data_IF_427198314819
#
_entry.id   IF_427198314819
#
_cell.length_a   1.000
_cell.length_b   1.000
_cell.length_c   1.000
_cell.angle_alpha   90.00
_cell.angle_beta   90.00
_cell.angle_gamma   90.00
#
_symmetry.space_group_name_H-M   'P 1'
#
loop_
_entity.id
_entity.type
_entity.pdbx_description
1 polymer ?
#
# COMPACT_ATOMS: atom_id res chain seq x y z
N UNK A 1 10.90 -7.25 17.17
CA UNK A 1 9.47 -7.65 16.53
C UNK A 1 8.64 -7.11 17.64
N UNK A 2 8.33 -6.13 17.86
CA UNK A 2 7.18 -5.34 18.92
C UNK A 2 5.98 -5.28 18.09
N UNK A 3 4.86 -6.24 17.93
CA UNK A 3 3.69 -6.02 17.55
C UNK A 3 2.96 -4.92 18.29
N UNK A 4 1.88 -3.80 17.80
CA UNK A 4 1.45 -3.14 19.30
C UNK A 4 0.11 -3.72 19.13
N UNK A 5 -0.56 -4.87 19.36
CA UNK A 5 -1.60 -5.48 19.24
C UNK A 5 -2.66 -4.65 20.15
N UNK A 6 -3.04 -4.02 19.96
CA UNK A 6 -4.30 -3.21 20.40
C UNK A 6 -5.40 -4.22 20.72
N UNK A 7 -5.38 -4.56 21.77
CA UNK A 7 -6.42 -5.92 22.37
C UNK A 7 -7.90 -5.33 22.35
N UNK A 8 -8.42 -6.01 21.43
CA UNK A 8 -9.76 -5.51 21.34
C UNK A 8 -10.65 -6.82 22.40
N UNK A 9 -11.50 -7.03 23.08
CA UNK A 9 -11.52 -8.03 24.00
C UNK A 9 -12.30 -9.31 23.95
N UNK A 10 -12.51 -9.55 22.02
CA UNK A 10 -12.51 -10.97 21.73
C UNK A 10 -11.38 -10.98 20.79
N UNK A 11 -10.33 -11.97 20.65
CA UNK A 11 -9.05 -12.34 19.88
C UNK A 11 -10.04 -13.17 17.90
N UNK A 12 -11.44 -12.66 17.51
CA UNK A 12 -12.14 -12.76 16.33
C UNK A 12 -11.66 -11.83 15.47
N UNK A 13 -11.07 -10.72 15.56
CA UNK A 13 -10.70 -8.92 15.09
C UNK A 13 -9.07 -9.01 15.46
N UNK A 14 -8.73 -8.13 14.96
CA UNK A 14 -7.12 -8.12 14.98
C UNK A 14 -6.82 -6.97 13.76
N UNK A 15 -6.62 -5.54 14.53
CA UNK A 15 -6.64 -4.53 14.06
C UNK A 15 -4.41 -4.21 14.00
N UNK A 16 -3.77 -4.44 12.98
CA UNK A 16 -2.58 -4.15 12.82
C UNK A 16 -2.38 -3.22 12.07
N UNK A 17 -1.20 -1.93 13.10
CA UNK A 17 -1.07 -0.89 12.79
C UNK A 17 0.55 -1.50 11.83
N UNK A 18 0.94 -0.95 10.28
CA UNK A 18 2.08 -1.38 10.07
C UNK A 18 2.99 0.31 10.28
N UNK A 19 4.02 0.22 11.41
CA UNK A 19 5.04 1.22 11.22
C UNK A 19 6.18 0.77 10.38
N UNK A 20 6.43 1.93 9.44
CA UNK A 20 8.40 1.34 8.74
C UNK A 20 8.67 1.92 9.67
N UNK A 21 9.28 2.24 10.93
CA UNK A 21 10.38 2.17 11.49
C UNK A 21 10.89 2.11 12.71
N UNK A 22 11.88 2.14 12.95
CA UNK A 22 12.48 1.80 14.37
C UNK A 22 13.13 0.60 14.48
N UNK A 23 14.18 0.19 14.51
CA UNK A 23 14.99 -1.20 15.46
C UNK A 23 16.39 -0.26 15.17
N UNK A 24 17.38 -0.32 16.10
CA UNK A 24 18.43 0.44 16.03
C UNK A 24 19.17 0.10 14.91
N UNK A 25 20.29 1.27 14.69
CA UNK A 25 21.92 1.07 14.35
C UNK A 25 22.55 -0.40 14.44
N UNK A 26 22.86 -1.14 14.38
CA UNK A 26 23.75 -2.42 13.91
C UNK A 26 23.28 -3.78 13.03
N UNK A 27 24.41 -3.89 11.61
CA UNK A 27 24.24 -4.65 10.94
C UNK A 27 23.09 -6.07 10.17
N UNK A 28 22.14 -5.02 9.99
CA UNK A 28 20.99 -5.40 8.60
C UNK A 28 20.48 -4.93 7.91
N UNK A 29 21.32 -4.33 7.12
CA UNK A 29 20.94 -3.33 5.52
C UNK A 29 20.51 -4.51 4.74
N UNK A 30 18.98 -5.29 5.27
CA UNK A 30 18.32 -5.76 4.34
C UNK A 30 17.42 -4.50 3.96
N UNK A 31 17.24 -3.92 3.17
CA UNK A 31 15.89 -3.03 2.61
C UNK A 31 14.95 -3.85 2.51
N UNK A 32 13.79 -3.63 3.24
CA UNK A 32 12.44 -3.81 2.86
C UNK A 32 11.89 -3.45 1.94
N UNK A 33 12.31 -4.65 1.60
CA UNK A 33 10.97 -5.20 -0.55
C UNK A 33 9.99 -5.50 -0.03
N UNK A 34 8.95 -5.05 -0.45
CA UNK A 34 7.61 -5.35 -0.76
C UNK A 34 7.13 -6.65 -1.50
N UNK A 35 6.49 -7.51 -0.72
CA UNK A 35 6.83 -8.99 -0.90
C UNK A 35 8.05 -10.01 -0.18
N UNK A 36 8.71 -9.45 0.40
CA UNK A 36 9.63 -10.55 1.29
C UNK A 36 9.22 -11.18 1.43
N UNK A 37 10.20 -12.17 1.97
CA UNK A 37 10.09 -13.28 2.99
C UNK A 37 9.12 -12.81 4.75
N UNK A 38 9.73 -11.73 4.84
CA UNK A 38 9.58 -11.32 6.45
C UNK A 38 7.48 -10.70 6.02
N UNK A 39 7.58 -10.15 5.25
CA UNK A 39 5.78 -9.54 4.89
C UNK A 39 4.89 -10.98 4.90
N UNK A 40 5.55 -11.56 4.13
CA UNK A 40 4.88 -13.10 3.96
C UNK A 40 4.89 -14.07 5.33
N UNK A 41 5.99 -14.04 6.44
CA UNK A 41 5.95 -14.81 7.10
C UNK A 41 4.96 -14.44 8.53
N UNK A 42 4.49 -12.42 8.37
CA UNK A 42 3.90 -11.70 9.06
C UNK A 42 2.49 -12.63 8.78
N UNK A 43 1.85 -12.70 7.73
CA UNK A 43 0.59 -13.15 7.09
C UNK A 43 0.27 -14.39 7.75
N UNK A 44 1.36 -15.03 7.68
CA UNK A 44 1.35 -16.59 7.71
C UNK A 44 0.97 -16.60 9.22
N UNK A 45 2.09 -15.98 10.19
CA UNK A 45 2.05 -16.07 11.83
C UNK A 45 0.44 -15.40 12.27
N UNK A 46 -0.23 -14.81 11.42
CA UNK A 46 -1.91 -14.06 11.14
C UNK A 46 -2.71 -15.24 10.95
N UNK A 47 -2.46 -16.51 10.09
CA UNK A 47 -3.22 -16.83 9.73
C UNK A 47 -3.19 -18.25 11.07
N UNK A 48 -2.03 -18.25 11.65
CA UNK A 48 -1.30 -19.55 12.47
C UNK A 48 -2.25 -19.11 13.62
N UNK A 49 -2.95 -17.77 13.96
CA UNK A 49 -4.00 -17.79 14.98
C UNK A 49 -5.27 -18.40 15.11
N UNK A 50 -5.34 -19.26 16.16
CA UNK A 50 -6.87 -20.21 15.97
C UNK A 50 -8.06 -19.30 15.96
N UNK A 51 -7.91 -18.33 16.12
CA UNK A 51 -9.54 -17.45 16.86
C UNK A 51 -9.90 -16.83 15.56
N UNK A 52 -8.69 -16.45 15.00
CA UNK A 52 -9.02 -15.00 13.99
C UNK A 52 -9.93 -15.43 12.72
N UNK A 53 -10.66 -14.61 12.74
CA UNK A 53 -11.84 -14.99 11.44
C UNK A 53 -12.01 -12.91 10.73
N UNK A 54 -11.75 -12.16 11.34
CA UNK A 54 -11.31 -11.01 10.78
C UNK A 54 -10.23 -10.10 10.70
N UNK A 55 -8.88 -9.92 9.62
CA UNK A 55 -8.15 -9.11 9.97
C UNK A 55 -8.04 -7.80 9.33
N UNK A 56 -7.98 -6.65 10.21
CA UNK A 56 -7.83 -5.52 9.66
C UNK A 56 -6.23 -4.92 9.73
N UNK A 57 -5.94 -4.71 8.18
CA UNK A 57 -4.22 -4.33 8.02
C UNK A 57 -4.19 -3.33 7.44
N UNK A 58 -3.98 -2.39 7.99
CA UNK A 58 -3.59 -0.52 7.65
C UNK A 58 -1.96 -0.36 7.99
N UNK A 59 -1.35 -0.15 6.56
CA UNK A 59 -0.27 0.20 6.33
C UNK A 59 0.04 1.74 6.63
N UNK A 60 1.08 2.09 7.15
CA UNK A 60 1.94 3.30 7.00
C UNK A 60 3.10 3.07 6.61
N UNK A 61 3.22 4.64 5.99
CA UNK A 61 4.71 4.72 5.51
C UNK A 61 4.79 6.14 6.05
N UNK A 62 5.48 6.03 7.03
CA UNK A 62 5.83 7.61 8.23
C UNK A 62 7.20 8.09 7.62
N UNK A 63 8.23 7.15 6.91
CA UNK A 63 9.39 8.02 6.41
C UNK A 63 9.24 8.85 5.16
N UNK A 64 8.50 8.74 4.62
CA UNK A 64 8.37 9.48 2.89
C UNK A 64 7.47 10.58 3.05
N UNK A 65 7.30 10.92 4.01
CA UNK A 65 6.15 12.25 4.34
C UNK A 65 5.88 12.78 5.65
N UNK A 66 7.13 13.89 6.02
CA UNK A 66 7.28 14.12 7.24
C UNK A 66 5.60 14.94 8.10
N UNK A 67 5.54 14.23 8.69
CA UNK A 67 4.27 14.53 9.55
C UNK A 67 4.51 16.23 9.27
N UNK A 68 5.31 16.90 9.25
CA UNK A 68 5.44 18.68 8.93
C UNK A 68 4.91 19.11 7.72
N UNK A 69 3.89 19.81 7.39
CA UNK A 69 2.83 20.79 6.02
C UNK A 69 3.91 21.53 5.56
N UNK A 70 5.34 21.81 6.21
CA UNK A 70 6.74 22.83 5.37
C UNK A 70 7.89 21.69 5.04
N UNK A 71 7.80 20.40 5.35
CA UNK A 71 8.56 19.27 4.86
C UNK A 71 8.05 18.39 3.90
N UNK A 72 6.52 18.46 3.75
CA UNK A 72 5.67 18.10 2.94
C UNK A 72 6.07 19.23 1.42
N UNK A 73 5.75 20.24 1.81
CA UNK A 73 5.93 21.16 0.62
C UNK A 73 7.36 21.27 0.03
N UNK A 74 8.53 21.40 0.59
CA UNK A 74 9.88 21.00 0.73
C UNK A 74 9.84 20.07 -0.11
N UNK A 75 9.46 18.67 0.17
CA UNK A 75 9.23 17.57 -0.63
C UNK A 75 8.49 17.91 -2.02
N UNK A 76 7.27 17.93 -2.36
CA UNK A 76 6.20 18.34 -3.18
C UNK A 76 6.97 19.32 -4.04
N UNK A 77 7.68 20.82 -3.37
CA UNK A 77 8.67 21.76 -3.89
C UNK A 77 9.57 20.99 -4.70
N UNK A 78 10.83 20.13 -4.22
CA UNK A 78 11.30 19.46 -4.74
C UNK A 78 11.38 18.89 -6.39
N UNK A 79 10.13 18.55 -6.32
CA UNK A 79 9.68 17.25 -7.58
C UNK A 79 9.79 17.99 -8.57
N UNK A 80 9.08 19.70 -8.66
CA UNK A 80 8.93 20.41 -9.86
C UNK A 80 10.07 21.36 -10.05
N UNK A 81 11.31 21.75 -9.76
CA UNK A 81 12.20 22.52 -10.00
C UNK A 81 13.27 21.87 -10.50
N UNK A 82 13.14 20.26 -10.78
CA UNK A 82 14.52 19.63 -11.68
C UNK A 82 15.51 19.96 -10.92
N UNK A 83 15.86 20.45 -9.98
CA UNK A 83 17.03 20.85 -9.09
C UNK A 83 17.90 19.61 -8.48
N UNK A 84 17.73 18.78 -8.61
CA UNK A 84 17.78 17.85 -7.57
C UNK A 84 18.46 16.53 -8.37
N UNK A 85 19.98 16.61 -8.60
CA UNK A 85 20.57 15.71 -9.25
C UNK A 85 21.18 14.48 -7.79
N UNK A 86 20.94 14.23 -6.86
CA UNK A 86 20.19 13.32 -5.66
C UNK A 86 19.63 12.59 -5.95
N UNK A 87 20.73 10.94 -6.18
CA UNK A 87 19.97 9.67 -6.32
C UNK A 87 18.76 9.53 -5.04
N UNK A 88 19.28 9.93 -3.95
CA UNK A 88 18.65 9.34 -2.68
C UNK A 88 17.22 10.42 -2.63
N UNK A 89 16.56 11.20 -3.24
CA UNK A 89 15.18 11.38 -3.29
C UNK A 89 14.69 10.78 -4.24
N UNK A 90 15.18 10.36 -5.43
CA UNK A 90 14.95 9.22 -6.68
C UNK A 90 14.38 7.97 -5.98
N UNK A 91 15.57 7.53 -4.88
CA UNK A 91 14.91 5.83 -4.75
C UNK A 91 13.72 5.65 -3.33
N UNK A 92 13.72 7.19 -2.53
CA UNK A 92 12.70 7.68 -1.47
C UNK A 92 10.98 7.70 -2.40
N UNK A 93 11.16 8.69 -3.68
CA UNK A 93 9.67 8.39 -4.28
C UNK A 93 9.34 6.72 -5.84
N UNK A 94 10.55 6.54 -5.32
CA UNK A 94 10.25 5.19 -6.33
C UNK A 94 9.63 3.82 -5.00
N UNK A 95 10.51 3.81 -3.83
CA UNK A 95 10.10 3.11 -2.92
C UNK A 95 8.66 3.41 -2.15
N UNK A 96 8.24 4.86 -2.26
CA UNK A 96 6.68 5.40 -1.73
C UNK A 96 5.41 4.70 -2.85
N UNK A 97 6.01 4.86 -4.50
CA UNK A 97 5.07 4.26 -5.11
C UNK A 97 5.32 2.46 -5.50
N UNK A 98 6.31 1.86 -4.75
CA UNK A 98 6.68 0.52 -4.47
C UNK A 98 5.31 0.23 -3.39
N UNK A 99 5.83 0.74 -2.42
CA UNK A 99 4.66 0.37 -0.81
C UNK A 99 3.53 0.72 -0.86
N UNK A 100 2.97 1.41 -1.03
CA UNK A 100 1.68 2.18 -1.26
C UNK A 100 0.93 1.27 -2.77
N UNK A 101 1.45 0.92 -3.82
CA UNK A 101 0.89 -0.01 -4.59
C UNK A 101 0.21 -0.85 -4.23
N UNK A 102 -0.96 -1.33 -4.24
CA UNK A 102 -2.17 -2.21 -3.48
C UNK A 102 -3.22 -2.15 -4.45
N UNK A 103 -3.14 -3.36 -4.84
CA UNK A 103 -4.07 -3.75 -6.07
C UNK A 103 -4.77 -4.80 -5.81
N UNK A 104 -5.62 -5.50 -6.34
CA UNK A 104 -6.91 -6.63 -6.30
C UNK A 104 -5.97 -7.72 -6.26
N UNK A 105 -4.86 -7.87 -6.72
CA UNK A 105 -3.61 -9.33 -6.89
C UNK A 105 -3.20 -9.66 -5.69
N UNK A 106 -2.61 -8.25 -5.19
CA UNK A 106 -1.56 -8.37 -3.90
C UNK A 106 -2.83 -8.73 -2.61
N UNK A 107 -4.06 -8.06 -2.95
CA UNK A 107 -4.83 -7.98 -2.09
C UNK A 107 -5.51 -9.74 -1.48
N UNK A 108 -5.86 -10.52 -2.37
CA UNK A 108 -5.71 -11.72 -2.71
C UNK A 108 -5.07 -12.28 -2.21
N UNK A 109 -3.54 -12.09 -2.70
CA UNK A 109 -2.78 -13.00 -2.35
C UNK A 109 -2.84 -12.98 -0.75
N UNK A 110 -2.59 -11.99 -0.11
CA UNK A 110 -2.50 -11.36 1.20
C UNK A 110 -3.48 -12.57 1.80
N UNK A 111 -5.41 -12.28 1.28
CA UNK A 111 -6.01 -13.51 2.23
C UNK A 111 -5.72 -14.51 1.78
N UNK A 112 -5.02 -15.56 0.76
CA UNK A 112 -4.66 -16.44 0.67
C UNK A 112 -3.84 -16.86 1.47
N UNK A 113 -2.85 -15.95 1.44
CA UNK A 113 -1.76 -16.50 2.56
C UNK A 113 -1.84 -16.61 4.08
N UNK A 114 -2.63 -16.03 4.26
CA UNK A 114 -3.44 -15.64 5.98
C UNK A 114 -4.43 -16.69 6.08
N UNK A 115 -4.97 -17.26 4.63
CA UNK A 115 -6.31 -18.27 4.83
C UNK A 115 -5.39 -19.88 4.64
N UNK A 116 -4.70 -20.28 4.30
CA UNK A 116 -3.82 -21.49 4.07
C UNK A 116 -2.96 -21.18 5.07
N UNK A 117 -2.48 -20.36 6.03
CA UNK A 117 -2.03 -20.66 7.23
C UNK A 117 -2.60 -21.11 8.38
N UNK A 118 -4.25 -21.27 8.52
CA UNK A 118 -4.94 -21.97 9.45
C UNK A 118 -4.72 -22.89 9.74
N UNK A 119 -4.81 -22.90 11.26
CA UNK A 119 -4.43 -24.21 11.76
C UNK A 119 -6.24 -25.17 11.54
N UNK A 120 -5.39 -27.06 11.26
CA UNK A 120 -6.52 -27.58 11.42
C UNK A 120 -7.69 -27.41 12.31
N UNK A 121 -8.88 -27.38 11.69
CA UNK A 121 -9.77 -27.38 12.61
C UNK A 121 -10.30 -25.92 13.42
N UNK A 122 -9.55 -24.44 12.96
CA UNK A 122 -9.83 -23.48 12.94
C UNK A 122 -10.96 -23.08 12.66
N UNK A 123 -11.71 -22.26 12.82
CA UNK A 123 -12.94 -21.29 12.20
C UNK A 123 -12.38 -20.74 10.49
N UNK A 124 -12.61 -20.41 9.64
CA UNK A 124 -12.13 -20.52 8.31
C UNK A 124 -12.72 -18.70 8.36
N UNK A 125 -11.61 -18.43 7.60
CA UNK A 125 -10.99 -16.81 7.93
C UNK A 125 -12.31 -16.06 7.06
N UNK A 126 -12.82 -15.15 8.00
CA UNK A 126 -14.47 -14.49 6.70
C UNK A 126 -13.59 -13.42 5.83
N UNK A 127 -12.69 -12.68 6.82
CA UNK A 127 -12.73 -11.22 5.93
C UNK A 127 -11.29 -10.99 6.20
N UNK A 128 -10.38 -9.75 5.09
CA UNK A 128 -9.19 -9.59 5.38
C UNK A 128 -9.85 -8.15 4.78
N UNK A 129 -9.25 -7.16 5.36
CA UNK A 129 -9.24 -5.46 5.05
C UNK A 129 -7.91 -4.55 5.08
N UNK A 130 -7.56 -4.54 3.97
CA UNK A 130 -6.53 -3.82 4.05
C UNK A 130 -6.39 -2.33 3.53
N UNK A 131 -6.08 -1.40 4.15
CA UNK A 131 -6.21 -0.32 3.85
C UNK A 131 -4.41 0.62 3.79
N UNK A 132 -4.53 1.72 3.58
CA UNK A 132 -3.79 2.41 3.15
C UNK A 132 -4.02 3.68 3.94
N UNK A 133 -3.29 3.51 5.07
CA UNK A 133 -3.49 4.49 6.77
C UNK A 133 -2.71 5.95 6.53
N UNK A 134 -1.63 5.82 5.52
CA UNK A 134 -0.61 6.77 5.31
C UNK A 134 -1.16 7.79 4.19
N UNK A 135 -1.97 7.63 3.67
CA UNK A 135 -2.64 8.70 2.36
C UNK A 135 -3.88 9.16 3.47
N UNK A 136 -4.52 8.97 4.29
CA UNK A 136 -5.53 9.79 5.56
C UNK A 136 -5.22 11.17 6.47
N UNK A 137 -3.43 10.90 6.73
CA UNK A 137 -3.03 11.91 7.16
C UNK A 137 -2.67 12.96 6.25
N UNK A 138 -2.62 13.17 4.95
CA UNK A 138 -1.81 13.99 4.21
C UNK A 138 -3.28 14.87 4.18
N UNK A 139 -3.56 15.80 4.58
CA UNK A 139 -4.20 16.92 4.59
C UNK A 139 -3.40 17.71 2.84
N UNK A 140 -3.60 16.96 2.00
CA UNK A 140 -3.58 18.28 1.46
C UNK A 140 -4.69 19.15 0.60
N UNK A 141 -3.43 20.43 0.66
CA UNK A 141 -4.43 21.61 0.56
C UNK A 141 -4.59 22.10 -0.99
N UNK A 142 -5.42 21.65 -1.61
CA UNK A 142 -5.66 21.81 -3.36
C UNK A 142 -4.91 22.80 -3.80
N UNK A 143 -4.13 23.61 -4.00
CA UNK A 143 -3.68 24.67 -4.61
C UNK A 143 -3.67 24.32 -6.13
N UNK A 144 -4.00 24.35 -7.01
CA UNK A 144 -3.89 24.51 -8.21
C UNK A 144 -2.74 23.99 -8.88
N UNK A 145 -1.76 24.37 -8.13
CA UNK A 145 -0.50 23.89 -9.16
C UNK A 145 0.86 23.00 -8.51
N UNK A 146 0.58 22.07 -7.48
CA UNK A 146 1.31 21.49 -6.94
C UNK A 146 1.48 20.04 -6.98
N UNK A 147 0.16 19.20 -7.47
CA UNK A 147 -0.12 18.28 -6.25
C UNK A 147 -0.03 16.86 -7.65
N UNK A 148 1.54 16.08 -8.18
CA UNK A 148 1.95 15.42 -9.25
C UNK A 148 1.57 13.90 -8.63
N UNK A 149 2.83 13.99 -7.38
CA UNK A 149 3.11 12.46 -6.88
C UNK A 149 2.44 12.30 -5.58
N UNK A 150 1.74 12.94 -5.17
CA UNK A 150 0.16 12.90 -4.36
C UNK A 150 -1.13 12.39 -4.78
N UNK A 151 -1.21 12.76 -5.79
CA UNK A 151 -2.45 12.10 -7.19
C UNK A 151 -2.22 11.02 -7.42
N UNK A 152 -0.75 10.85 -7.54
CA UNK A 152 -0.85 9.59 -7.99
C UNK A 152 -0.39 8.35 -6.95
N UNK A 153 0.08 8.90 -5.76
CA UNK A 153 0.38 7.76 -4.60
C UNK A 153 -1.19 7.58 -4.48
N UNK A 154 -2.03 8.40 -4.04
CA UNK A 154 -3.43 8.33 -3.81
C UNK A 154 -4.57 7.02 -4.91
N UNK A 155 -3.77 7.48 -5.95
CA UNK A 155 -4.33 6.80 -7.04
C UNK A 155 -4.12 5.30 -7.12
N UNK A 156 -2.81 4.99 -6.42
CA UNK A 156 -2.27 3.42 -6.42
C UNK A 156 -2.45 2.88 -5.41
N UNK A 157 -2.22 3.65 -4.19
CA UNK A 157 -2.80 3.69 -2.76
C UNK A 157 -4.18 3.07 -2.39
N UNK A 158 -5.08 2.06 -2.98
CA UNK A 158 -6.09 1.89 -2.74
C UNK A 158 -6.08 0.56 -1.91
N UNK A 159 -7.28 0.56 -1.07
CA UNK A 159 -7.91 0.08 -0.17
C UNK A 159 -8.78 -1.26 -0.57
N UNK A 160 -8.67 -2.18 0.08
CA UNK A 160 -9.25 -3.21 -0.34
C UNK A 160 -10.03 -4.53 0.75
N UNK A 161 -10.64 -5.03 0.16
CA UNK A 161 -11.79 -5.84 1.57
C UNK A 161 -12.04 -6.81 0.59
N UNK A 162 -11.47 -8.27 1.32
CA UNK A 162 -11.94 -9.45 0.74
C UNK A 162 -12.39 -10.17 1.64
N UNK A 163 -13.23 -10.85 1.18
CA UNK A 163 -14.61 -11.61 2.10
C UNK A 163 -14.81 -12.96 0.95
N UNK A 164 -14.64 -13.83 2.15
CA UNK A 164 -14.69 -15.08 1.92
C UNK A 164 -16.34 -15.52 1.43
N UNK A 165 -16.72 -16.23 0.59
CA UNK A 165 -18.00 -16.55 0.24
C UNK A 165 -18.50 -17.19 1.31
N UNK A 166 -20.08 -16.61 1.90
CA UNK A 166 -20.60 -17.19 2.82
C UNK A 166 -21.43 -18.90 2.51
N UNK A 167 -21.24 -19.02 1.41
CA UNK A 167 -22.09 -20.20 0.86
C UNK A 167 -20.96 -21.31 1.14
N UNK A 168 -21.32 -22.59 2.38
CA UNK A 168 -20.24 -23.62 2.67
C UNK A 168 -19.95 -24.34 1.20
N UNK A 169 -20.70 -24.10 -0.10
CA UNK A 169 -20.01 -25.05 -1.15
C UNK A 169 -19.26 -24.59 -1.69
N UNK A 170 -18.55 -23.93 -1.66
CA UNK A 170 -17.62 -23.07 -2.11
C UNK A 170 -16.51 -22.68 -1.23
N UNK A 171 -15.80 -23.40 0.18
CA UNK A 171 -15.14 -22.71 1.23
C UNK A 171 -14.11 -21.84 0.46
N UNK A 172 -13.00 -22.07 -0.65
CA UNK A 172 -12.37 -21.53 -0.66
C UNK A 172 -12.42 -20.32 -1.95
N UNK A 173 -13.97 -19.82 -2.16
CA UNK A 173 -14.16 -19.13 -3.07
C UNK A 173 -14.11 -17.78 -1.60
N UNK A 174 -13.87 -16.50 -2.87
CA UNK A 174 -13.93 -14.79 -2.13
C UNK A 174 -13.83 -13.96 -3.28
N UNK A 175 -14.47 -13.02 -2.84
CA UNK A 175 -14.30 -11.81 -3.44
C UNK A 175 -13.93 -10.80 -3.21
N UNK A 176 -12.88 -9.82 -3.73
CA UNK A 176 -12.23 -8.44 -3.31
C UNK A 176 -12.80 -7.28 -4.42
N UNK A 177 -13.14 -6.45 -3.38
CA UNK A 177 -13.17 -5.41 -3.58
C UNK A 177 -12.61 -4.15 -3.02
N UNK A 178 -12.78 -3.10 -3.41
CA UNK A 178 -12.28 -1.66 -3.26
C UNK A 178 -13.07 -1.24 -1.95
N UNK A 179 -12.03 -0.78 -0.82
CA UNK A 179 -12.66 -0.58 0.50
C UNK A 179 -13.88 0.68 0.21
N UNK A 180 -13.38 1.90 -0.40
CA UNK A 180 -14.61 2.78 -0.57
C UNK A 180 -14.77 3.31 -2.30
N UNK A 181 -15.55 2.86 -2.51
CA UNK A 181 -16.01 3.06 -4.15
C UNK A 181 -16.38 4.57 -4.15
N UNK A 182 -16.48 5.34 -3.28
CA UNK A 182 -16.81 6.92 -3.78
C UNK A 182 -15.45 6.94 -3.97
N UNK A 183 -14.23 7.09 -2.88
CA UNK A 183 -13.15 7.48 -2.99
C UNK A 183 -12.03 6.80 -4.81
N UNK A 184 -12.56 6.25 -4.78
CA UNK A 184 -12.51 5.49 -6.36
C UNK A 184 -12.73 6.46 -7.40
N UNK A 185 -13.84 6.82 -7.56
CA UNK A 185 -14.53 7.84 -8.40
C UNK A 185 -13.68 9.28 -8.13
N UNK A 186 -13.45 9.85 -7.11
CA UNK A 186 -13.11 10.67 -6.66
C UNK A 186 -11.36 10.97 -7.05
N UNK A 187 -10.96 10.08 -6.87
CA UNK A 187 -9.47 9.87 -7.98
C UNK A 187 -9.32 9.95 -9.19
N UNK A 188 -10.54 8.74 -9.86
CA UNK A 188 -10.29 9.10 -11.31
C UNK A 188 -10.96 10.38 -11.71
N UNK A 189 -11.95 11.46 -10.91
CA UNK A 189 -12.30 12.53 -11.81
C UNK A 189 -10.87 13.71 -11.54
N UNK A 190 -10.19 13.21 -10.19
CA UNK A 190 -8.97 14.52 -9.79
C UNK A 190 -8.06 14.46 -10.81
N UNK A 191 -7.49 13.36 -11.46
CA UNK A 191 -6.54 12.86 -12.22
C UNK A 191 -6.97 13.13 -13.96
N UNK A 192 -8.40 13.06 -13.77
CA UNK A 192 -8.88 13.49 -15.25
C UNK A 192 -9.09 15.29 -15.18
N UNK A 193 -9.13 15.78 -14.25
CA UNK A 193 -9.17 17.08 -14.22
C UNK A 193 -7.32 17.83 -14.42
N UNK A 194 -6.88 17.48 -13.90
CA UNK A 194 -5.31 17.88 -13.53
C UNK A 194 -4.26 17.50 -14.91
N UNK A 195 -4.43 16.34 -15.63
CA UNK A 195 -3.08 16.12 -16.63
C UNK A 195 -3.55 16.38 -18.29
N UNK A 196 -2.68 17.48 -17.85
CA UNK A 196 -2.10 17.37 -19.43
C UNK A 196 -0.94 16.99 -19.72
N UNK A 197 -1.07 16.13 -20.98
CA UNK A 197 0.19 15.69 -21.56
C UNK A 197 1.25 16.17 -21.46
N UNK A 198 1.84 16.81 -20.79
CA UNK A 198 2.88 17.70 -20.58
C UNK A 198 3.68 17.37 -19.52
N UNK A 199 2.80 16.74 -18.47
CA UNK A 199 3.39 16.45 -17.18
C UNK A 199 4.22 15.59 -16.96
N UNK A 200 4.39 14.74 -18.01
CA UNK A 200 5.06 13.51 -18.24
C UNK A 200 6.29 13.97 -17.91
N UNK A 201 7.23 15.30 -17.83
CA UNK A 201 8.70 15.76 -17.95
C UNK A 201 9.50 15.96 -16.59
N UNK A 202 8.46 15.41 -15.45
CA UNK A 202 8.61 15.47 -14.09
C UNK A 202 9.70 14.43 -13.84
N UNK A 203 10.46 15.02 -12.57
CA UNK A 203 11.02 13.49 -11.74
C UNK A 203 9.88 12.73 -11.35
N UNK A 204 8.58 12.67 -10.75
CA UNK A 204 7.69 11.79 -10.79
C UNK A 204 7.28 10.87 -11.78
N UNK A 205 7.45 11.48 -13.19
CA UNK A 205 7.17 10.70 -14.50
C UNK A 205 8.74 9.66 -14.42
N UNK A 206 9.65 10.29 -14.27
CA UNK A 206 11.11 9.20 -14.34
C UNK A 206 10.81 8.04 -12.97
N UNK A 207 10.44 8.28 -11.76
CA UNK A 207 10.17 7.66 -10.78
C UNK A 207 9.20 6.41 -11.44
N UNK A 208 7.90 6.51 -11.77
CA UNK A 208 6.83 5.98 -12.64
C UNK A 208 7.47 5.01 -13.46
N UNK A 209 8.07 5.34 -14.17
CA UNK A 209 8.73 4.73 -15.12
C UNK A 209 9.66 3.59 -15.50
N UNK A 210 10.53 4.00 -13.99
CA UNK A 210 11.59 3.09 -13.04
C UNK A 210 11.18 2.13 -12.49
N UNK A 211 9.57 2.20 -11.59
CA UNK A 211 9.17 1.43 -11.19
C UNK A 211 7.98 0.25 -11.64
N UNK A 212 7.56 1.01 -13.02
CA UNK A 212 6.62 0.49 -13.90
C UNK A 212 7.22 0.87 -15.20
N UNK A 213 8.13 0.25 -15.67
CA UNK A 213 8.98 0.25 -17.33
C UNK A 213 7.94 0.36 -18.67
N UNK A 214 6.83 -0.78 -18.44
CA UNK A 214 5.79 0.04 -19.81
C UNK A 214 4.88 1.00 -19.35
N UNK A 215 4.92 1.54 -18.30
CA UNK A 215 4.54 3.26 -18.38
C UNK A 215 5.24 4.09 -19.45
N UNK A 216 6.35 3.96 -19.88
CA UNK A 216 7.50 4.71 -20.78
C UNK A 216 6.64 4.71 -21.99
N UNK A 217 5.85 4.10 -22.43
CA UNK A 217 5.46 3.64 -23.67
C UNK A 217 3.95 3.65 -23.47
N UNK A 218 3.25 3.37 -22.76
CA UNK A 218 1.99 3.73 -21.99
C UNK A 218 1.27 4.20 -20.95
N UNK A 219 -0.30 3.75 -21.36
CA UNK A 219 -0.94 4.77 -20.16
C UNK A 219 -0.46 4.34 -18.81
N UNK A 220 0.14 4.59 -17.94
CA UNK A 220 0.91 4.38 -16.56
C UNK A 220 -0.50 3.83 -15.55
N UNK A 221 -1.57 4.55 -15.92
CA UNK A 221 -2.79 4.32 -15.17
C UNK A 221 -3.05 2.81 -15.29
N UNK A 222 -2.88 2.25 -16.45
CA UNK A 222 -2.87 1.10 -17.06
C UNK A 222 -1.89 -0.63 -16.47
N UNK A 223 -0.77 -0.05 -16.48
CA UNK A 223 0.44 -0.61 -16.14
C UNK A 223 0.72 -0.54 -14.54
N UNK A 224 0.85 0.72 -13.79
CA UNK A 224 0.79 0.57 -12.21
C UNK A 224 0.14 -0.98 -11.73
N UNK A 225 1.17 -1.62 -11.19
CA UNK A 225 0.61 -2.90 -10.08
C UNK A 225 1.30 -2.90 -8.93
N UNK A 226 0.64 -3.70 -8.03
CA UNK A 226 1.54 -3.96 -7.11
C UNK A 226 2.57 -5.08 -6.85
N UNK A 227 3.33 -5.63 -6.26
CA UNK A 227 4.62 -6.36 -6.38
C UNK A 227 3.93 -7.86 -5.35
N UNK A 228 4.31 -8.31 -6.14
CA UNK A 228 3.87 -9.98 -5.71
C UNK A 228 4.72 -9.88 -4.14
N UNK A 229 4.00 -11.05 -3.88
CA UNK A 229 4.33 -11.47 -2.19
C UNK A 229 5.36 -12.50 -2.77
N UNK A 230 6.70 -12.90 -2.28
CA UNK A 230 7.47 -13.73 -2.34
C UNK A 230 7.27 -15.12 -2.43
N UNK A 231 6.72 -16.16 -3.60
CA UNK A 231 6.82 -17.39 -3.18
C UNK A 231 7.85 -18.51 -2.53
N UNK A 232 7.35 -18.19 -0.82
CA UNK A 232 8.02 -19.09 -0.67
C UNK A 232 7.25 -20.92 -0.27
#
# INVERSE_FOLDING_TARGET
MDMLAGAAPNLRELNIYWLLDEWEQSTLTNAYQPGDAHEVAIYRALGSLFSIRKVHLTVYCPQLFPHDEDAYKLFSGKFLTRQVEDQEMDTELDDALMNLAFDAQLAKSVFRTISLSKPAFSPPLESVSLRIGALDYMKFSSGRTKAHASDILKYIGRSWICTRNPRDDRPHDFTAAEYNPKAKVERAEALERQYAPKVFDSVVAQSVCRVWPAAKSGDWKKEWHSFSLAIS
#
